data_IF_007550257101
#
_entry.id   IF_007550257101
#
_cell.length_a   1.000
_cell.length_b   1.000
_cell.length_c   1.000
_cell.angle_alpha   90.00
_cell.angle_beta   90.00
_cell.angle_gamma   90.00
#
_symmetry.space_group_name_H-M   'P 1'
#
loop_
_entity.id
_entity.type
_entity.pdbx_description
1 polymer ?
#
# COMPACT_ATOMS: atom_id res chain seq x y z
N UNK A 1 15.99 -0.93 13.95
CA UNK A 1 15.15 0.48 12.48
C UNK A 1 15.11 -0.19 11.12
N UNK A 2 16.44 -0.38 10.84
CA UNK A 2 16.82 -0.36 9.31
C UNK A 2 15.24 -1.89 8.96
N UNK A 3 15.27 -3.02 9.65
CA UNK A 3 14.27 -3.71 8.81
C UNK A 3 12.83 -3.61 8.41
N UNK A 4 12.61 -2.67 9.72
CA UNK A 4 11.14 -1.74 9.16
C UNK A 4 10.61 -1.18 8.12
N UNK A 5 12.36 -0.55 7.57
CA UNK A 5 12.09 0.25 6.64
C UNK A 5 12.51 -0.36 5.56
N UNK A 6 13.07 -1.79 5.37
CA UNK A 6 12.91 -2.71 3.96
C UNK A 6 11.59 -3.21 4.01
N UNK A 7 10.79 -3.37 4.54
CA UNK A 7 9.52 -4.25 4.95
C UNK A 7 8.62 -3.44 4.38
N UNK A 8 8.67 -1.98 4.76
CA UNK A 8 7.78 -0.89 4.01
C UNK A 8 8.26 -0.48 2.89
N UNK A 9 9.47 -0.56 2.45
CA UNK A 9 10.11 -0.70 1.01
C UNK A 9 9.49 -1.30 0.27
N UNK A 10 9.45 -2.77 0.50
CA UNK A 10 9.23 -4.01 -0.48
C UNK A 10 7.77 -3.92 -0.71
N UNK A 11 6.70 -3.50 -0.10
CA UNK A 11 5.51 -3.40 -0.27
C UNK A 11 5.09 -2.15 -0.92
N UNK A 12 5.74 -1.21 -0.60
CA UNK A 12 5.98 -0.14 -1.25
C UNK A 12 6.11 0.20 -2.73
N UNK A 13 6.91 -0.70 -3.00
CA UNK A 13 7.23 -1.43 -4.38
C UNK A 13 6.66 -1.90 -5.32
N UNK A 14 6.31 -3.00 -4.16
CA UNK A 14 5.27 -4.01 -4.80
C UNK A 14 4.10 -3.13 -5.19
N UNK A 15 3.60 -2.51 -4.49
CA UNK A 15 2.45 -1.41 -5.04
C UNK A 15 2.61 -0.59 -6.35
N UNK A 16 3.35 0.24 -6.00
CA UNK A 16 4.24 1.03 -7.01
C UNK A 16 4.24 0.15 -8.75
N UNK A 17 4.62 -1.04 -8.51
CA UNK A 17 4.88 -1.71 -9.81
C UNK A 17 3.41 -2.41 -10.11
N UNK A 18 2.44 -2.68 -8.99
CA UNK A 18 1.16 -3.48 -9.43
C UNK A 18 0.37 -1.77 -10.13
N UNK A 19 0.39 -0.69 -9.65
CA UNK A 19 -0.18 0.35 -10.06
C UNK A 19 0.45 0.95 -10.97
N UNK A 20 1.61 0.87 -11.02
CA UNK A 20 2.34 1.24 -12.61
C UNK A 20 1.98 0.45 -13.68
N UNK A 21 1.72 -0.52 -13.86
CA UNK A 21 1.59 -1.37 -15.07
C UNK A 21 -0.31 -1.44 -15.19
N UNK A 22 -0.99 -1.10 -14.15
CA UNK A 22 -2.74 -0.27 -14.05
C UNK A 22 -2.57 1.15 -14.75
N UNK A 23 -1.64 1.68 -14.26
CA UNK A 23 -1.57 3.30 -14.76
C UNK A 23 -1.03 3.30 -16.49
N UNK A 24 -0.29 2.69 -16.28
CA UNK A 24 0.30 2.47 -18.10
C UNK A 24 -0.70 2.55 -19.17
N UNK A 25 -1.69 1.60 -18.77
CA UNK A 25 -2.91 1.30 -19.54
C UNK A 25 -3.44 2.85 -19.52
N UNK A 26 -3.60 4.00 -18.65
CA UNK A 26 -4.55 4.80 -18.73
C UNK A 26 -3.57 6.32 -18.68
N UNK A 27 -3.33 6.33 -19.92
CA UNK A 27 -2.24 7.78 -20.37
C UNK A 27 -2.88 8.74 -19.38
N UNK A 28 -3.50 9.09 -18.84
CA UNK A 28 -4.40 10.31 -18.34
C UNK A 28 -4.04 10.79 -16.68
N UNK A 29 -3.22 10.11 -16.17
CA UNK A 29 -2.58 10.12 -14.48
C UNK A 29 -1.13 10.88 -14.94
N UNK A 30 -0.62 11.86 -15.60
CA UNK A 30 0.79 12.62 -15.66
C UNK A 30 0.29 14.12 -14.58
N UNK A 31 1.16 13.98 -13.37
CA UNK A 31 1.07 15.43 -12.68
C UNK A 31 0.10 14.96 -11.75
N UNK A 32 -0.43 13.50 -11.35
CA UNK A 32 -1.01 13.66 -10.47
C UNK A 32 -0.42 12.62 -8.71
N UNK A 33 -0.83 12.89 -7.90
CA UNK A 33 -0.55 12.38 -6.61
C UNK A 33 -1.94 11.86 -5.96
N UNK A 34 -1.46 10.87 -5.16
CA UNK A 34 -2.46 10.29 -4.43
C UNK A 34 -1.99 9.97 -3.05
N UNK A 35 -2.12 10.30 -2.05
CA UNK A 35 -1.79 9.63 -0.33
C UNK A 35 -2.79 8.47 0.48
N UNK A 36 -2.70 7.49 0.15
CA UNK A 36 -3.51 6.45 0.52
C UNK A 36 -2.90 5.89 2.34
N UNK A 37 -3.88 6.03 3.03
CA UNK A 37 -3.41 5.67 4.68
C UNK A 37 -4.31 4.08 4.31
N UNK A 38 -3.35 2.97 5.18
CA UNK A 38 -3.87 1.85 5.42
C UNK A 38 -3.43 1.45 6.57
N UNK A 39 -4.21 1.03 7.20
CA UNK A 39 -4.22 0.07 8.25
C UNK A 39 -4.09 -1.14 8.37
N UNK A 40 -3.02 -2.07 8.58
CA UNK A 40 -2.70 -3.12 8.77
C UNK A 40 -3.34 -4.12 9.59
N UNK A 41 -4.52 -4.71 9.62
CA UNK A 41 -5.50 -5.56 10.26
C UNK A 41 -4.92 -7.25 10.89
N UNK A 42 -4.48 -7.59 11.47
CA UNK A 42 -4.15 -9.20 11.90
C UNK A 42 -5.34 -9.70 11.61
N UNK A 43 -4.82 -10.56 10.51
CA UNK A 43 -6.18 -11.57 10.44
C UNK A 43 -6.00 -12.65 10.93
N UNK A 44 -4.52 -13.03 11.02
CA UNK A 44 -3.75 -14.38 11.30
C UNK A 44 -2.29 -14.24 12.27
N UNK A 45 -2.27 -15.20 13.21
CA UNK A 45 -0.34 -15.07 13.27
C UNK A 45 0.23 -15.26 11.77
N UNK A 46 0.00 -15.36 10.51
CA UNK A 46 0.55 -15.02 9.66
C UNK A 46 0.06 -14.28 8.13
N UNK A 47 -0.78 -13.62 9.16
CA UNK A 47 -1.37 -12.68 8.08
C UNK A 47 -2.02 -11.63 8.00
N UNK A 48 -1.93 -10.39 7.46
CA UNK A 48 -2.37 -9.05 8.13
C UNK A 48 -3.54 -8.94 7.10
N UNK A 49 -4.71 -8.23 6.62
CA UNK A 49 -5.92 -8.08 6.03
C UNK A 49 -5.41 -6.14 5.66
N UNK A 50 -5.50 -5.34 4.44
CA UNK A 50 -5.23 -4.39 4.67
C UNK A 50 -6.64 -3.46 4.72
N UNK A 51 -6.83 -2.55 5.28
CA UNK A 51 -7.74 -1.52 5.75
C UNK A 51 -7.30 -0.14 4.95
N UNK A 52 -8.20 0.15 3.77
CA UNK A 52 -7.90 1.77 3.41
C UNK A 52 -8.80 2.81 4.80
N UNK A 53 -8.01 3.65 5.35
CA UNK A 53 -8.75 4.37 6.43
C UNK A 53 -8.60 6.16 5.48
N UNK A 54 -7.91 6.78 4.92
CA UNK A 54 -8.02 7.80 4.14
C UNK A 54 -6.85 7.70 2.46
N UNK A 55 -7.76 8.61 2.28
CA UNK A 55 -7.57 8.62 0.69
C UNK A 55 -7.34 10.63 0.43
N UNK A 56 -6.02 10.78 -0.32
CA UNK A 56 -6.19 12.17 -0.43
C UNK A 56 -5.07 12.74 -1.69
N UNK A 57 -5.66 13.31 -2.71
CA UNK A 57 -4.93 13.83 -3.75
C UNK A 57 -5.99 13.34 -4.96
N UNK A 58 -5.74 13.11 -6.20
CA UNK A 58 -6.87 13.37 -7.48
C UNK A 58 -7.43 12.04 -7.26
N UNK A 59 -9.00 11.93 -7.08
CA UNK A 59 -9.72 11.17 -7.19
C UNK A 59 -9.44 9.64 -8.11
N UNK A 60 -9.18 10.03 -9.05
CA UNK A 60 -8.70 8.80 -10.29
C UNK A 60 -7.69 8.00 -9.82
N UNK A 61 -6.47 8.72 -9.56
CA UNK A 61 -5.50 8.23 -9.12
C UNK A 61 -5.94 7.31 -7.73
N UNK A 62 -6.13 7.75 -7.03
CA UNK A 62 -6.97 6.98 -5.42
C UNK A 62 -7.61 5.87 -5.37
N UNK A 63 -8.56 6.05 -6.40
CA UNK A 63 -9.56 4.97 -7.03
C UNK A 63 -9.17 3.99 -7.80
N UNK A 64 -7.77 4.21 -8.57
CA UNK A 64 -6.93 3.04 -8.67
C UNK A 64 -5.76 2.36 -7.78
N UNK A 65 -5.61 3.36 -6.82
CA UNK A 65 -4.96 2.59 -5.71
C UNK A 65 -5.77 2.13 -5.15
N UNK A 66 -6.98 2.43 -4.66
CA UNK A 66 -7.86 1.74 -3.92
C UNK A 66 -8.32 0.44 -4.18
N UNK A 67 -8.70 0.58 -5.71
CA UNK A 67 -8.85 -1.08 -6.23
C UNK A 67 -7.33 -2.08 -6.41
N UNK A 68 -6.28 -1.39 -6.49
CA UNK A 68 -5.63 -2.06 -6.24
C UNK A 68 -4.89 -2.81 -4.88
N UNK A 69 -5.08 -1.60 -3.97
CA UNK A 69 -4.77 -2.44 -2.54
C UNK A 69 -5.59 -3.50 -2.43
N UNK A 70 -6.99 -3.24 -2.51
CA UNK A 70 -8.26 -3.77 -2.20
C UNK A 70 -8.27 -5.60 -2.77
N UNK A 71 -7.98 -5.33 -4.03
CA UNK A 71 -7.29 -7.01 -4.95
C UNK A 71 -6.07 -7.67 -4.37
N UNK A 72 -5.50 -7.32 -3.35
CA UNK A 72 -4.65 -7.80 -2.91
C UNK A 72 -4.27 -8.20 -1.45
N UNK A 73 -5.65 -7.13 -0.68
CA UNK A 73 -6.07 -7.84 0.56
C UNK A 73 -6.05 -8.32 1.52
N UNK A 74 -4.95 -9.53 1.22
CA UNK A 74 -4.15 -10.19 2.31
C UNK A 74 -2.58 -10.11 2.22
N UNK A 75 -1.95 -9.67 3.38
CA UNK A 75 -0.47 -9.50 3.48
C UNK A 75 0.31 -10.74 4.18
N UNK A 76 1.37 -11.28 4.52
CA UNK A 76 2.32 -12.13 4.74
C UNK A 76 2.90 -10.82 6.35
N UNK A 77 2.48 -11.58 7.23
CA UNK A 77 2.50 -10.96 8.43
C UNK A 77 4.10 -11.06 8.49
N UNK A 78 5.19 -10.00 8.70
CA UNK A 78 6.64 -10.43 8.66
C UNK A 78 7.06 -11.20 9.97
N UNK A 79 8.39 -12.18 9.79
CA UNK A 79 8.90 -13.11 10.51
C UNK A 79 9.09 -12.60 11.87
N UNK A 80 9.62 -11.06 12.08
CA UNK A 80 9.41 -10.91 13.17
C UNK A 80 8.51 -10.23 14.16
N UNK A 81 7.96 -10.29 15.13
CA UNK A 81 7.16 -10.12 16.06
C UNK A 81 7.63 -8.72 16.57
N UNK A 82 8.64 -8.07 16.26
CA UNK A 82 9.00 -6.94 16.56
C UNK A 82 8.53 -6.02 15.17
N UNK A 83 8.69 -6.49 13.95
CA UNK A 83 7.70 -5.35 12.69
C UNK A 83 6.31 -5.65 12.92
N UNK A 84 5.65 -6.72 13.53
CA UNK A 84 4.40 -6.95 13.19
C UNK A 84 3.30 -6.13 14.12
N UNK A 85 4.32 -6.03 15.30
CA UNK A 85 3.97 -4.55 16.47
C UNK A 85 3.40 -3.46 16.09
N UNK A 86 4.88 -2.92 15.00
CA UNK A 86 5.35 -1.70 14.64
C UNK A 86 4.63 -0.68 13.17
N UNK A 87 3.80 -2.17 12.51
CA UNK A 87 3.20 -2.41 10.59
C UNK A 87 1.74 -2.34 11.63
N UNK A 88 1.00 -1.15 12.25
CA UNK A 88 -0.11 -0.92 12.46
C UNK A 88 -0.95 -0.14 11.02
N UNK A 89 -0.08 1.40 10.87
CA UNK A 89 -0.41 2.11 9.58
C UNK A 89 0.65 1.97 8.84
N UNK A 90 0.39 2.11 7.56
CA UNK A 90 1.11 2.00 6.21
C UNK A 90 0.90 3.69 5.84
N UNK A 91 1.25 5.04 5.20
CA UNK A 91 1.21 5.68 4.60
C UNK A 91 1.78 5.38 3.21
N UNK A 92 0.71 4.74 2.06
CA UNK A 92 1.79 5.04 1.12
C UNK A 92 1.08 6.80 0.30
N UNK A 93 2.36 6.84 -0.57
CA UNK A 93 2.27 8.14 -1.21
C UNK A 93 2.73 7.52 -2.76
N UNK A 94 1.63 8.05 -4.08
CA UNK A 94 2.11 8.04 -5.07
C UNK A 94 1.91 9.22 -5.85
N UNK A 95 2.81 9.13 -6.69
CA UNK A 95 2.88 10.25 -7.75
C UNK A 95 3.37 10.11 -8.79
N UNK A 96 3.04 10.31 -9.96
CA UNK A 96 3.03 10.08 -11.48
C UNK A 96 3.14 10.79 -12.45
#
# INVERSE_FOLDING_TARGET
>A
MQLVSEYVKYYKQMYKNRISNTVIMEKKLARQNCQVRVIMNPLSDKTFEAQITGLLGSDVLCEILKSSIEGIGIFKRPESDFMSRRLKELVFEFEY
#
